data_IF_874619508330
#
_entry.id   IF_874619508330
#
_cell.length_a   1.000
_cell.length_b   1.000
_cell.length_c   1.000
_cell.angle_alpha   90.00
_cell.angle_beta   90.00
_cell.angle_gamma   90.00
#
_symmetry.space_group_name_H-M   'P 1'
#
loop_
_entity.id
_entity.type
_entity.pdbx_description
1 polymer ?
#
# COMPACT_ATOMS: atom_id res chain seq x y z
N UNK A 1 -27.88 -13.13 -31.76
CA UNK A 1 -27.99 -14.34 -30.64
C UNK A 1 -26.39 -15.14 -30.99
N UNK A 2 -25.52 -15.14 -30.31
CA UNK A 2 -24.62 -16.05 -30.82
C UNK A 2 -24.25 -17.35 -30.44
N UNK A 3 -24.20 -18.48 -31.54
CA UNK A 3 -24.68 -20.10 -31.77
C UNK A 3 -23.21 -20.83 -30.89
N UNK A 4 -24.32 -21.63 -30.07
CA UNK A 4 -24.02 -22.66 -29.44
C UNK A 4 -22.39 -23.08 -29.58
N UNK A 5 -22.58 -22.88 -31.10
CA UNK A 5 -21.35 -23.70 -31.41
C UNK A 5 -20.32 -23.22 -31.73
N UNK A 6 -19.98 -21.70 -31.81
CA UNK A 6 -18.89 -20.92 -31.72
C UNK A 6 -18.43 -20.64 -30.24
N UNK A 7 -19.39 -21.02 -28.94
CA UNK A 7 -18.89 -21.02 -27.82
C UNK A 7 -18.41 -21.95 -27.54
N UNK A 8 -18.80 -23.14 -27.66
CA UNK A 8 -17.74 -24.35 -27.49
C UNK A 8 -16.98 -24.59 -28.23
N UNK A 9 -16.39 -24.30 -29.44
CA UNK A 9 -15.30 -24.02 -30.00
C UNK A 9 -14.30 -23.29 -29.33
N UNK A 10 -14.96 -21.59 -28.74
CA UNK A 10 -14.17 -20.46 -28.08
C UNK A 10 -13.64 -21.63 -26.66
N UNK A 11 -14.29 -22.38 -26.35
CA UNK A 11 -13.82 -22.99 -25.14
C UNK A 11 -12.72 -23.77 -25.54
N UNK A 12 -12.59 -25.05 -26.31
CA UNK A 12 -11.47 -25.28 -26.39
C UNK A 12 -10.06 -24.29 -26.80
N UNK A 13 -10.53 -23.38 -27.23
CA UNK A 13 -9.50 -22.54 -28.16
C UNK A 13 -8.81 -21.54 -27.03
N UNK A 14 -9.54 -21.42 -26.45
CA UNK A 14 -8.72 -19.97 -25.24
C UNK A 14 -8.14 -20.52 -24.22
N UNK A 15 -7.38 -20.04 -23.48
CA UNK A 15 -7.05 -20.13 -22.19
C UNK A 15 -8.53 -20.27 -21.39
N UNK A 16 -8.67 -21.23 -20.25
CA UNK A 16 -10.02 -21.26 -19.06
C UNK A 16 -10.09 -19.55 -19.12
N UNK A 17 -9.11 -19.13 -18.41
CA UNK A 17 -9.29 -18.01 -17.72
C UNK A 17 -9.82 -16.13 -18.85
N UNK A 18 -9.82 -16.87 -19.84
CA UNK A 18 -9.95 -15.93 -20.67
C UNK A 18 -11.46 -16.47 -21.66
N UNK A 19 -11.85 -16.98 -21.27
CA UNK A 19 -13.10 -17.99 -21.94
C UNK A 19 -14.26 -17.70 -20.21
N UNK A 20 -13.30 -17.71 -19.45
CA UNK A 20 -14.54 -16.91 -18.31
C UNK A 20 -15.15 -15.81 -18.40
N UNK A 21 -13.93 -15.15 -18.73
CA UNK A 21 -13.66 -13.50 -18.99
C UNK A 21 -14.82 -13.14 -19.92
N UNK A 22 -14.51 -13.47 -21.28
CA UNK A 22 -15.04 -12.93 -22.53
C UNK A 22 -16.92 -13.71 -22.82
N UNK A 23 -16.48 -15.13 -22.39
CA UNK A 23 -18.17 -16.02 -22.77
C UNK A 23 -18.99 -16.02 -21.13
N UNK A 24 -18.12 -15.73 -20.07
CA UNK A 24 -19.22 -16.59 -19.17
C UNK A 24 -18.99 -15.53 -18.01
N UNK A 25 -19.12 -14.13 -18.30
CA UNK A 25 -18.70 -12.94 -17.61
C UNK A 25 -18.31 -12.87 -15.91
N UNK A 26 -17.57 -13.99 -15.28
CA UNK A 26 -17.05 -14.36 -14.28
C UNK A 26 -15.87 -13.45 -14.17
N UNK A 27 -15.95 -13.09 -13.12
CA UNK A 27 -14.16 -11.65 -12.15
C UNK A 27 -13.44 -13.14 -12.70
N UNK A 28 -12.39 -13.17 -14.03
CA UNK A 28 -11.34 -14.20 -13.64
C UNK A 28 -9.72 -13.35 -13.67
N UNK A 29 -10.36 -12.56 -12.49
CA UNK A 29 -9.34 -11.51 -12.46
C UNK A 29 -8.07 -11.93 -11.16
N UNK A 30 -8.94 -12.92 -10.33
CA UNK A 30 -8.23 -13.49 -9.20
C UNK A 30 -7.38 -14.45 -9.14
N UNK A 31 -7.22 -14.54 -10.69
CA UNK A 31 -6.12 -15.86 -10.27
C UNK A 31 -4.71 -15.06 -10.98
N UNK A 32 -4.64 -14.24 -10.73
CA UNK A 32 -2.99 -13.36 -11.33
C UNK A 32 -3.16 -12.20 -10.20
N UNK A 33 -3.82 -12.28 -9.88
CA UNK A 33 -3.67 -11.49 -8.27
C UNK A 33 -2.51 -11.86 -7.18
N UNK A 34 -1.67 -11.04 -7.01
CA UNK A 34 -0.60 -11.20 -5.78
C UNK A 34 -1.66 -11.35 -4.44
N UNK A 35 -2.74 -10.72 -4.37
CA UNK A 35 -3.46 -10.96 -3.14
C UNK A 35 -4.97 -10.93 -3.44
N UNK A 36 -5.11 -12.57 -3.28
CA UNK A 36 -6.56 -13.01 -3.75
C UNK A 36 -7.47 -12.23 -2.64
N UNK A 37 -8.86 -11.96 -3.43
CA UNK A 37 -9.61 -11.09 -3.07
C UNK A 37 -10.33 -12.21 -1.56
N UNK A 38 -10.22 -13.11 -1.37
CA UNK A 38 -10.69 -13.58 0.01
C UNK A 38 -9.42 -13.49 1.49
N UNK A 39 -8.57 -13.21 0.64
CA UNK A 39 -7.41 -12.40 1.56
C UNK A 39 -7.56 -10.89 2.08
N UNK A 40 -8.11 -10.43 1.17
CA UNK A 40 -8.04 -8.52 1.53
C UNK A 40 -9.72 -8.81 2.41
N UNK A 41 -10.21 -9.58 1.90
CA UNK A 41 -11.80 -9.66 2.39
C UNK A 41 -11.59 -10.28 4.28
N UNK A 42 -10.34 -10.70 4.50
CA UNK A 42 -10.08 -11.21 5.93
C UNK A 42 -9.07 -9.97 6.48
N UNK A 43 -9.02 -9.13 5.58
CA UNK A 43 -8.52 -8.04 6.78
C UNK A 43 -9.10 -6.65 6.82
N UNK A 44 -10.51 -6.74 6.34
CA UNK A 44 -11.18 -5.65 6.57
C UNK A 44 -11.92 -5.60 7.17
N UNK A 45 -11.71 -4.33 8.64
CA UNK A 45 -12.35 -4.40 9.87
C UNK A 45 -13.55 -3.48 9.62
N UNK A 46 -14.63 -3.65 10.03
CA UNK A 46 -15.51 -3.01 9.63
C UNK A 46 -15.91 -2.08 10.24
N UNK A 47 -15.67 -1.50 11.65
CA UNK A 47 -15.29 -0.46 12.62
C UNK A 47 -14.65 0.37 12.90
N UNK A 48 -13.27 0.01 12.04
CA UNK A 48 -12.12 0.63 11.37
C UNK A 48 -12.26 2.10 11.14
N UNK A 49 -11.95 3.46 11.97
CA UNK A 49 -12.26 5.04 11.89
C UNK A 49 -10.49 5.13 11.54
N UNK A 50 -10.15 5.77 10.32
CA UNK A 50 -8.95 6.34 10.42
C UNK A 50 -9.31 7.87 11.14
N UNK A 51 -7.45 7.80 12.02
CA UNK A 51 -7.26 8.89 12.18
C UNK A 51 -7.13 10.25 11.42
N UNK A 52 -7.70 11.48 12.01
CA UNK A 52 -7.40 12.28 10.94
C UNK A 52 -6.14 12.95 10.83
N UNK A 53 -5.36 13.91 10.12
CA UNK A 53 -4.47 14.37 10.23
C UNK A 53 -4.12 15.31 11.49
N UNK A 54 -5.10 16.38 11.96
CA UNK A 54 -5.09 17.27 13.11
C UNK A 54 -5.57 16.13 14.51
N UNK A 55 -5.43 15.15 14.60
CA UNK A 55 -5.92 13.78 15.70
C UNK A 55 -4.16 13.72 16.39
N UNK A 56 -4.82 13.33 18.16
CA UNK A 56 -3.45 12.74 19.04
C UNK A 56 -3.63 12.06 19.37
N UNK A 57 -3.51 10.63 18.64
CA UNK A 57 -4.34 9.35 19.21
C UNK A 57 -2.85 9.09 20.07
N UNK A 58 -2.95 7.52 20.92
CA UNK A 58 -1.92 7.60 21.58
C UNK A 58 -1.82 6.00 21.66
N UNK A 59 -0.60 5.36 20.83
CA UNK A 59 -0.81 4.28 20.63
C UNK A 59 0.64 3.44 20.09
N UNK A 60 1.04 2.57 19.53
CA UNK A 60 2.11 2.02 19.37
C UNK A 60 2.39 2.47 17.23
N UNK A 61 3.07 2.94 16.73
CA UNK A 61 2.63 3.51 15.34
C UNK A 61 3.92 3.81 14.51
N UNK A 62 3.66 2.74 13.41
CA UNK A 62 4.73 2.74 11.76
C UNK A 62 4.00 3.50 11.03
N UNK A 63 4.95 4.06 10.33
CA UNK A 63 4.32 4.77 9.39
C UNK A 63 5.17 4.04 8.04
N UNK A 64 5.25 4.07 6.59
CA UNK A 64 5.67 3.96 5.25
C UNK A 64 5.31 5.27 4.55
N UNK A 65 6.64 5.52 3.70
CA UNK A 65 6.26 6.39 2.91
C UNK A 65 6.85 6.23 1.68
N UNK A 66 6.01 6.55 0.46
CA UNK A 66 6.51 6.14 -0.79
C UNK A 66 6.61 8.04 -1.36
N UNK A 67 7.70 8.18 -2.37
CA UNK A 67 7.58 9.30 -3.22
C UNK A 67 7.21 9.47 -4.45
N UNK A 68 6.33 9.69 -4.89
CA UNK A 68 5.91 10.58 -6.47
C UNK A 68 5.99 11.73 -6.65
N UNK A 69 6.01 12.56 -7.78
CA UNK A 69 6.14 13.38 -7.93
C UNK A 69 5.36 13.60 -9.20
N UNK A 70 6.12 13.44 -10.53
CA UNK A 70 5.38 13.47 -11.69
C UNK A 70 4.44 13.06 -12.29
N UNK A 71 4.86 11.65 -12.16
CA UNK A 71 4.00 10.45 -12.49
C UNK A 71 2.97 9.82 -11.55
N UNK A 72 3.83 9.73 -10.76
CA UNK A 72 3.00 8.69 -9.54
C UNK A 72 2.97 9.71 -8.45
N UNK A 73 2.06 9.26 -7.53
CA UNK A 73 1.62 10.40 -6.20
C UNK A 73 2.44 10.08 -5.06
N UNK A 74 3.24 10.51 -4.48
CA UNK A 74 3.40 10.89 -2.84
C UNK A 74 2.27 10.34 -2.20
N UNK A 75 2.65 8.65 -1.19
CA UNK A 75 1.72 8.40 -0.59
C UNK A 75 2.05 8.24 0.74
N UNK A 76 1.59 8.24 2.16
CA UNK A 76 1.86 7.74 3.66
C UNK A 76 0.79 7.06 4.15
N UNK A 77 1.30 5.92 4.73
CA UNK A 77 0.00 4.82 5.54
C UNK A 77 0.75 4.65 6.99
N UNK A 78 0.07 4.63 7.88
CA UNK A 78 0.09 4.74 9.13
C UNK A 78 -0.52 3.61 9.76
N UNK A 79 0.17 2.94 10.30
CA UNK A 79 -0.42 1.45 10.74
C UNK A 79 -0.27 1.44 12.43
N UNK A 80 -1.03 0.97 13.26
CA UNK A 80 -1.48 1.04 15.03
C UNK A 80 -0.74 -0.38 15.00
N UNK A 81 -0.26 -0.87 15.57
CA UNK A 81 0.36 -2.39 16.26
C UNK A 81 -0.52 -2.47 17.30
N UNK A 82 -1.51 -3.29 17.73
CA UNK A 82 -2.32 -3.74 18.28
C UNK A 82 -2.90 -5.06 18.42
N UNK A 83 -2.97 -5.55 19.75
CA UNK A 83 -3.58 -7.34 20.11
C UNK A 83 -2.85 -8.00 19.24
N UNK A 84 -1.71 -8.23 19.13
CA UNK A 84 -0.88 -8.91 17.75
C UNK A 84 -1.03 -8.69 16.34
N UNK A 85 -1.92 -7.90 16.31
CA UNK A 85 -2.42 -7.19 14.98
C UNK A 85 -1.88 -5.48 14.45
N UNK A 86 -1.86 -5.75 13.51
CA UNK A 86 -1.47 -4.31 12.35
C UNK A 86 -3.09 -3.83 11.73
N UNK A 87 -2.69 -2.67 12.10
CA UNK A 87 -3.88 -1.73 11.64
C UNK A 87 -3.77 -0.86 10.48
N UNK A 88 -4.46 -0.50 9.41
CA UNK A 88 -4.04 0.79 8.83
C UNK A 88 -4.92 1.99 8.68
N UNK A 89 -3.95 2.66 10.07
CA UNK A 89 -4.94 3.67 10.87
C UNK A 89 -4.93 5.27 10.05
N UNK A 90 -4.26 5.25 8.89
CA UNK A 90 -4.16 6.36 8.49
C UNK A 90 -3.48 6.63 7.10
N UNK A 91 -3.86 7.31 6.41
CA UNK A 91 -3.44 6.79 4.73
C UNK A 91 -3.72 8.58 3.99
N UNK A 92 -2.78 8.90 3.56
CA UNK A 92 -2.51 10.33 3.01
C UNK A 92 -2.00 10.10 1.62
N UNK A 93 -2.79 10.87 0.36
CA UNK A 93 -2.06 10.52 -0.97
C UNK A 93 -2.34 11.96 -1.71
N UNK A 94 -1.03 12.65 -1.79
CA UNK A 94 -0.70 14.19 -2.03
C UNK A 94 -1.08 14.17 -3.94
N UNK A 95 -1.59 15.47 -4.42
CA UNK A 95 -1.57 15.68 -5.68
C UNK A 95 -0.43 15.35 -6.42
N UNK A 96 -0.42 15.02 -7.46
CA UNK A 96 0.79 15.56 -8.47
C UNK A 96 1.57 16.59 -8.07
N UNK A 97 2.95 16.46 -8.59
CA UNK A 97 3.52 18.02 -8.36
C UNK A 97 4.13 18.37 -6.82
N UNK A 98 3.59 17.83 -6.01
CA UNK A 98 3.52 18.49 -4.79
C UNK A 98 5.00 17.67 -4.20
N UNK A 99 5.75 19.00 -3.33
CA UNK A 99 7.12 19.02 -3.04
C UNK A 99 7.59 18.30 -2.01
N UNK A 100 8.88 17.52 -2.45
CA UNK A 100 8.96 16.17 -1.31
C UNK A 100 9.58 17.09 0.36
N UNK A 101 9.37 18.24 0.20
CA UNK A 101 9.73 18.59 1.70
C UNK A 101 7.83 19.12 2.39
N UNK A 102 7.06 19.28 1.48
CA UNK A 102 5.74 19.09 2.32
C UNK A 102 5.49 17.70 2.44
N UNK A 103 5.43 16.88 1.79
CA UNK A 103 5.32 15.31 2.55
C UNK A 103 6.56 14.76 3.44
N UNK A 104 7.51 15.55 3.89
CA UNK A 104 8.89 15.72 4.96
C UNK A 104 7.51 16.00 5.92
N UNK A 105 7.21 17.31 5.75
CA UNK A 105 7.05 18.08 6.72
C UNK A 105 5.78 17.46 7.38
N UNK A 106 4.72 16.79 6.40
CA UNK A 106 3.59 16.21 6.63
C UNK A 106 3.92 15.03 7.66
N UNK A 107 4.54 14.30 7.56
CA UNK A 107 5.34 13.17 8.25
C UNK A 107 5.61 14.03 9.50
N UNK A 108 6.45 14.68 9.53
CA UNK A 108 6.90 15.23 10.60
C UNK A 108 5.89 15.58 11.83
N UNK A 109 4.93 16.58 10.96
CA UNK A 109 3.65 16.49 11.81
C UNK A 109 3.19 15.92 12.46
N UNK A 110 2.38 14.11 11.94
CA UNK A 110 2.04 13.13 12.32
C UNK A 110 3.41 12.55 13.33
N UNK A 111 4.93 12.67 13.31
CA UNK A 111 5.45 12.33 14.37
C UNK A 111 5.50 13.28 15.64
N UNK A 112 4.89 14.79 15.63
CA UNK A 112 5.01 15.38 16.41
C UNK A 112 3.59 15.03 16.97
N UNK A 113 2.94 14.95 16.57
CA UNK A 113 0.75 15.04 17.14
C UNK A 113 1.18 13.67 17.86
N UNK A 114 1.59 12.41 17.44
CA UNK A 114 0.84 10.86 17.95
C UNK A 114 2.09 10.28 18.25
N UNK A 115 1.44 10.22 19.77
CA UNK A 115 2.03 9.73 21.04
C UNK A 115 3.76 8.70 20.64
N UNK A 116 3.53 8.32 19.60
CA UNK A 116 4.83 7.12 19.38
C UNK A 116 4.62 6.45 18.34
N UNK A 117 4.97 7.25 17.00
CA UNK A 117 5.61 6.73 15.40
C UNK A 117 7.20 5.84 16.02
N UNK A 118 7.20 4.76 16.36
CA UNK A 118 8.17 3.90 16.79
C UNK A 118 9.08 4.37 15.30
N UNK A 119 8.59 4.30 14.29
CA UNK A 119 10.18 4.26 13.02
C UNK A 119 8.91 4.58 12.04
N UNK A 120 9.77 4.98 11.04
CA UNK A 120 9.12 5.50 9.32
C UNK A 120 10.07 4.43 8.90
N UNK A 121 9.08 4.08 7.69
CA UNK A 121 9.94 3.50 6.29
C UNK A 121 9.93 4.20 5.24
N UNK A 122 10.60 4.76 4.50
CA UNK A 122 10.29 5.82 3.67
C UNK A 122 11.34 4.66 2.58
N UNK A 123 10.84 4.73 1.12
CA UNK A 123 11.14 4.31 -0.34
C UNK A 123 11.84 5.37 -0.41
N UNK A 124 13.58 5.33 -0.83
CA UNK A 124 14.40 5.67 -1.49
C UNK A 124 14.77 5.47 -2.83
N UNK A 125 14.39 4.30 -3.55
CA UNK A 125 14.09 3.83 -5.18
C UNK A 125 14.26 5.19 -5.80
N UNK A 126 15.12 5.87 -6.44
CA UNK A 126 14.76 6.74 -7.54
C UNK A 126 15.07 8.13 -7.10
N UNK A 127 14.91 8.39 -6.25
CA UNK A 127 14.28 9.40 -5.51
C UNK A 127 15.84 9.95 -4.41
N UNK A 128 16.90 8.89 -4.26
CA UNK A 128 18.03 9.02 -3.66
C UNK A 128 18.21 9.33 -2.12
N UNK A 129 19.61 8.88 -1.53
CA UNK A 129 19.21 8.74 -0.30
C UNK A 129 19.10 10.52 0.50
N UNK A 130 19.30 11.60 -0.15
CA UNK A 130 19.11 12.66 0.16
C UNK A 130 17.62 13.27 0.95
N UNK A 131 16.99 12.22 0.86
CA UNK A 131 15.30 12.35 0.73
C UNK A 131 15.36 11.82 2.42
N UNK A 132 15.99 10.56 2.76
CA UNK A 132 16.29 9.84 3.81
C UNK A 132 17.12 10.81 4.86
N UNK A 133 18.05 12.06 4.13
CA UNK A 133 18.76 12.68 5.27
C UNK A 133 18.15 13.81 5.61
N UNK A 134 17.44 14.18 4.84
CA UNK A 134 16.54 15.60 4.99
C UNK A 134 15.46 15.09 5.87
N UNK A 135 14.70 13.84 6.18
CA UNK A 135 13.86 13.25 7.29
C UNK A 135 14.68 13.08 8.36
N UNK A 136 15.75 12.64 8.42
CA UNK A 136 16.66 12.78 9.34
C UNK A 136 16.84 13.56 10.47
N UNK A 137 17.49 14.84 9.64
CA UNK A 137 18.00 16.22 10.20
C UNK A 137 16.44 16.84 10.76
N UNK A 138 15.12 16.36 10.05
CA UNK A 138 14.00 16.85 10.71
C UNK A 138 13.38 16.66 11.74
N UNK A 139 14.14 15.47 12.23
CA UNK A 139 14.09 14.53 13.54
C UNK A 139 13.28 13.16 13.54
N UNK A 140 13.13 12.89 12.28
CA UNK A 140 11.94 11.70 11.83
C UNK A 140 12.70 10.95 12.79
N UNK A 141 12.45 9.50 12.83
CA UNK A 141 12.64 8.09 13.26
C UNK A 141 12.74 7.44 11.87
N UNK A 142 13.64 8.04 10.76
CA UNK A 142 13.15 7.21 9.49
C UNK A 142 14.67 6.49 9.18
N UNK A 143 14.01 5.35 8.56
CA UNK A 143 15.06 4.06 7.38
C UNK A 143 14.64 3.97 6.50
N UNK A 144 15.53 4.56 5.49
CA UNK A 144 15.35 4.24 4.24
C UNK A 144 15.55 2.98 3.64
N UNK A 145 14.43 2.66 3.12
CA UNK A 145 14.40 1.14 1.61
C UNK A 145 15.13 1.22 0.27
N UNK A 146 15.54 0.41 -0.64
CA UNK A 146 15.60 0.18 -1.74
C UNK A 146 14.91 -0.68 -1.83
N UNK A 147 13.37 -0.54 -2.67
CA UNK A 147 12.98 -1.59 -3.21
C UNK A 147 12.71 -2.73 -4.58
N UNK A 148 14.58 -3.18 -4.18
CA UNK A 148 14.59 -4.27 -5.31
C UNK A 148 13.64 -5.38 -5.66
N UNK A 149 13.63 -6.11 -6.72
CA UNK A 149 12.76 -7.15 -7.05
C UNK A 149 12.32 -7.94 -5.67
N UNK A 150 13.77 -8.10 -5.10
CA UNK A 150 14.23 -9.03 -4.01
C UNK A 150 13.15 -8.85 -2.76
N UNK A 151 13.57 -7.60 -2.15
CA UNK A 151 12.91 -6.74 -1.18
C UNK A 151 12.01 -6.37 -1.53
N UNK A 152 10.96 -6.46 -2.35
CA UNK A 152 9.37 -6.61 -2.78
C UNK A 152 8.82 -7.65 -2.80
N UNK A 153 9.53 -8.68 -3.22
CA UNK A 153 8.90 -10.21 -2.76
C UNK A 153 9.15 -10.95 -1.16
N UNK A 154 10.03 -10.20 -0.71
CA UNK A 154 9.87 -10.26 1.02
C UNK A 154 8.75 -9.58 1.46
N UNK A 155 9.23 -8.60 1.67
CA UNK A 155 7.91 -7.01 2.11
C UNK A 155 6.71 -7.74 1.99
N UNK A 156 6.46 -7.75 0.88
CA UNK A 156 5.00 -8.43 0.47
C UNK A 156 4.59 -10.30 0.84
N UNK A 157 5.72 -10.95 1.16
CA UNK A 157 5.72 -12.23 1.44
C UNK A 157 5.43 -12.35 2.82
N UNK A 158 5.86 -11.79 3.33
CA UNK A 158 6.08 -10.99 5.15
C UNK A 158 4.11 -10.15 5.41
N UNK A 159 4.00 -9.31 4.52
CA UNK A 159 2.44 -8.81 4.54
C UNK A 159 1.08 -10.13 4.40
N UNK A 160 1.24 -11.03 3.08
CA UNK A 160 0.58 -11.69 2.72
C UNK A 160 0.59 -12.89 4.16
N UNK A 161 1.83 -13.22 4.46
CA UNK A 161 1.56 -14.01 6.15
C UNK A 161 0.42 -13.18 6.95
N UNK A 162 0.65 -12.50 7.38
CA UNK A 162 0.06 -10.86 8.44
C UNK A 162 -1.09 -11.11 8.21
N UNK A 163 -1.35 -11.00 6.58
CA UNK A 163 -3.37 -10.69 6.35
C UNK A 163 -4.14 -12.49 6.49
#
# INVERSE_FOLDING_TARGET
>A
MVKQEFIDEMRRMLPPERFKREFEAEFAEDEASYFPQDLIARCIHPDLDYYDFESYPSGVFYAGVDFGKHRDYSAVAVVESKDDKLYTVHMHRFPLGESYASVIGYVKTLCERWDSIVSVVADQTGVGEYIVEDMVNAGIPVEGVILTQQRKEEILGYMKQAM
#
